data_IF_270390681316
#
_entry.id   IF_270390681316
#
_cell.length_a   1.000
_cell.length_b   1.000
_cell.length_c   1.000
_cell.angle_alpha   90.00
_cell.angle_beta   90.00
_cell.angle_gamma   90.00
#
_symmetry.space_group_name_H-M   'P 1'
#
loop_
_entity.id
_entity.type
_entity.pdbx_description
1 polymer ?
#
# COMPACT_ATOMS: atom_id res chain seq x y z
N UNK A 1 -56.69 34.43 -26.15
CA UNK A 1 -55.79 32.99 -27.01
C UNK A 1 -54.47 32.61 -26.33
N UNK A 2 -54.63 31.70 -25.72
CA UNK A 2 -53.53 30.69 -25.06
C UNK A 2 -52.10 31.27 -25.76
N UNK A 3 -50.71 31.42 -25.22
CA UNK A 3 -49.83 31.03 -25.15
C UNK A 3 -49.27 30.71 -23.69
N UNK A 4 -49.07 29.21 -23.76
CA UNK A 4 -48.02 28.65 -22.46
C UNK A 4 -46.88 28.05 -22.87
N UNK A 5 -45.72 29.08 -22.08
CA UNK A 5 -44.43 28.82 -22.33
C UNK A 5 -44.18 27.73 -21.05
N UNK A 6 -43.93 26.77 -22.56
CA UNK A 6 -43.02 25.58 -21.52
C UNK A 6 -41.70 25.79 -21.26
N UNK A 7 -41.32 25.96 -19.70
CA UNK A 7 -39.96 26.15 -19.49
C UNK A 7 -39.64 24.85 -19.37
N UNK A 8 -38.58 24.29 -20.06
CA UNK A 8 -38.16 22.97 -19.89
C UNK A 8 -36.88 23.08 -18.74
N UNK A 9 -37.04 23.12 -17.54
CA UNK A 9 -35.68 23.10 -16.86
C UNK A 9 -34.89 21.43 -16.83
N UNK A 10 -34.00 21.49 -17.45
CA UNK A 10 -33.16 20.51 -17.65
C UNK A 10 -31.75 20.61 -16.51
N UNK A 11 -32.95 19.46 -15.53
CA UNK A 11 -32.39 18.37 -14.39
C UNK A 11 -31.41 18.09 -15.06
N UNK A 12 -29.89 18.81 -14.56
CA UNK A 12 -28.59 17.84 -14.57
C UNK A 12 -28.61 17.15 -13.28
N UNK A 13 -29.37 16.44 -13.48
CA UNK A 13 -28.83 15.17 -12.64
C UNK A 13 -27.66 15.10 -12.44
N UNK A 14 -26.29 15.29 -11.39
CA UNK A 14 -25.17 14.25 -11.34
C UNK A 14 -25.54 12.82 -11.14
N UNK A 15 -25.55 12.24 -11.97
CA UNK A 15 -25.18 10.77 -11.70
C UNK A 15 -23.90 10.84 -11.23
N UNK A 16 -23.96 9.92 -10.12
CA UNK A 16 -23.20 9.28 -9.13
C UNK A 16 -22.71 7.96 -10.09
N UNK A 17 -22.00 7.92 -11.29
CA UNK A 17 -21.18 6.76 -11.52
C UNK A 17 -21.11 5.94 -10.40
N UNK A 18 -21.91 5.07 -10.67
CA UNK A 18 -21.87 3.80 -10.16
C UNK A 18 -20.62 2.77 -10.96
N UNK A 19 -19.24 2.10 -10.05
CA UNK A 19 -17.82 2.10 -9.92
C UNK A 19 -17.80 1.33 -11.51
N UNK A 20 -17.20 1.42 -12.26
CA UNK A 20 -16.28 0.96 -14.00
C UNK A 20 -15.52 0.67 -13.28
N UNK A 21 -14.84 -0.67 -13.72
CA UNK A 21 -13.73 -1.52 -13.06
C UNK A 21 -12.51 -0.20 -13.79
N UNK A 22 -11.56 -0.35 -13.28
CA UNK A 22 -10.13 0.58 -13.55
C UNK A 22 -9.53 0.01 -14.84
N UNK A 23 -9.41 0.82 -16.24
CA UNK A 23 -8.94 -0.33 -17.36
C UNK A 23 -7.71 -0.69 -17.13
N UNK A 24 -7.20 -1.75 -17.73
CA UNK A 24 -6.50 -2.66 -17.66
C UNK A 24 -4.99 -2.30 -17.76
N UNK A 25 -4.13 -2.76 -17.00
CA UNK A 25 -2.46 -1.87 -17.05
C UNK A 25 -1.72 -2.81 -17.63
N UNK A 26 -1.40 -2.47 -19.05
CA UNK A 26 -0.21 -3.69 -19.81
C UNK A 26 1.35 -3.14 -19.17
N UNK A 27 1.66 -4.30 -19.14
CA UNK A 27 2.94 -3.86 -18.01
C UNK A 27 3.74 -4.66 -19.50
N UNK A 28 5.18 -4.18 -19.62
CA UNK A 28 6.15 -5.01 -20.91
C UNK A 28 7.51 -4.87 -20.16
N UNK A 29 8.55 -5.51 -20.89
CA UNK A 29 9.82 -5.01 -20.40
C UNK A 29 10.16 -4.15 -20.48
N UNK A 30 9.47 -3.14 -21.41
CA UNK A 30 9.77 -1.51 -21.39
C UNK A 30 9.28 -0.73 -20.18
N UNK A 31 8.23 -0.98 -19.85
CA UNK A 31 7.47 -0.66 -18.78
C UNK A 31 8.82 -0.07 -17.38
N UNK A 32 8.55 0.72 -17.04
CA UNK A 32 9.25 0.94 -15.50
C UNK A 32 8.68 0.69 -14.36
N UNK A 33 9.20 0.22 -13.80
CA UNK A 33 8.58 -0.27 -12.50
C UNK A 33 7.88 0.75 -11.47
N UNK A 34 8.43 1.26 -11.63
CA UNK A 34 7.84 2.53 -10.56
C UNK A 34 6.38 3.29 -10.76
N UNK A 35 6.40 3.37 -12.23
CA UNK A 35 5.23 3.83 -12.82
C UNK A 35 4.13 2.51 -12.60
N UNK A 36 4.97 2.00 -12.90
CA UNK A 36 3.65 0.78 -13.37
C UNK A 36 3.28 0.55 -11.60
N UNK A 37 3.79 0.06 -10.60
CA UNK A 37 3.61 0.35 -8.59
C UNK A 37 2.97 1.67 -8.63
N UNK A 38 2.57 2.60 -9.21
CA UNK A 38 2.01 3.47 -8.87
C UNK A 38 0.47 3.76 -9.72
N UNK A 39 0.77 2.77 -10.85
CA UNK A 39 -0.60 3.07 -11.68
C UNK A 39 -1.28 2.06 -11.27
N UNK A 40 -0.84 0.82 -10.38
CA UNK A 40 -1.60 0.01 -9.88
C UNK A 40 -2.56 0.26 -8.73
N UNK A 41 -3.90 0.22 -8.76
CA UNK A 41 -5.08 1.10 -7.82
C UNK A 41 -4.53 0.32 -6.31
N UNK A 42 -4.88 1.14 -5.57
CA UNK A 42 -4.49 1.34 -3.97
C UNK A 42 -5.33 0.28 -3.11
N UNK A 43 -7.10 -0.15 -4.45
CA UNK A 43 -7.63 -1.15 -4.01
C UNK A 43 -7.44 -2.67 -4.23
N UNK A 44 -6.78 -2.02 -5.33
CA UNK A 44 -6.30 -3.73 -6.36
C UNK A 44 -5.18 -4.12 -5.43
N UNK A 45 -4.27 -3.24 -4.74
CA UNK A 45 -3.17 -3.45 -4.04
C UNK A 45 -3.33 -4.23 -2.62
N UNK A 46 -2.93 -5.80 -2.54
CA UNK A 46 -2.63 -6.11 -1.27
C UNK A 46 -1.20 -5.56 -0.74
N UNK A 47 -0.25 -5.54 -1.40
CA UNK A 47 0.77 -4.80 -0.56
C UNK A 47 2.36 -4.32 -1.88
N UNK A 48 3.09 -2.97 -1.67
CA UNK A 48 3.70 -3.18 -2.50
C UNK A 48 5.37 -2.79 -1.91
N UNK A 49 6.48 -3.19 -2.43
CA UNK A 49 7.69 -2.98 -1.61
C UNK A 49 8.92 -2.77 -2.53
N UNK A 50 9.73 -1.81 -2.64
CA UNK A 50 10.86 -1.64 -3.21
C UNK A 50 12.20 -1.75 -2.13
N UNK A 51 13.50 -2.66 -2.51
CA UNK A 51 14.43 -2.87 -1.54
C UNK A 51 15.57 -3.04 -2.70
N UNK A 52 16.65 -2.86 -1.94
CA UNK A 52 18.03 -2.76 -2.28
C UNK A 52 18.52 -4.50 -2.25
N UNK A 53 19.03 -4.65 -2.70
CA UNK A 53 19.43 -6.65 -2.75
C UNK A 53 20.71 -6.33 -2.28
N UNK A 54 21.14 -7.54 -2.00
CA UNK A 54 22.78 -7.37 -1.53
C UNK A 54 23.61 -7.11 -2.70
N UNK A 55 23.53 -6.88 -3.72
CA UNK A 55 23.77 -6.50 -4.81
C UNK A 55 24.08 -5.07 -5.63
N UNK A 56 23.27 -4.08 -4.62
CA UNK A 56 22.95 -2.93 -5.14
C UNK A 56 21.80 -3.13 -6.18
N UNK A 57 21.38 -4.12 -6.26
CA UNK A 57 20.18 -4.23 -7.57
C UNK A 57 18.79 -3.93 -6.45
N UNK A 58 18.01 -3.15 -7.23
CA UNK A 58 16.59 -2.62 -7.17
C UNK A 58 15.45 -4.19 -7.59
N UNK A 59 14.96 -4.18 -6.53
CA UNK A 59 13.99 -5.38 -6.47
C UNK A 59 12.64 -4.62 -5.92
N UNK A 60 11.83 -4.67 -6.72
CA UNK A 60 10.30 -4.00 -6.73
C UNK A 60 9.18 -4.81 -6.60
N UNK A 61 8.47 -4.81 -5.93
CA UNK A 61 7.16 -5.76 -6.27
C UNK A 61 6.10 -5.21 -5.55
N UNK A 62 4.92 -5.80 -6.36
CA UNK A 62 3.34 -5.47 -6.05
C UNK A 62 2.91 -7.03 -5.50
N UNK A 63 2.47 -6.85 -4.66
CA UNK A 63 1.38 -8.34 -4.33
C UNK A 63 -0.16 -7.73 -4.60
N UNK A 64 -1.08 -8.31 -5.70
CA UNK A 64 -2.46 -7.76 -6.38
C UNK A 64 -3.46 -8.29 -5.33
N UNK A 65 -4.37 -7.88 -5.34
CA UNK A 65 -5.98 -8.20 -4.49
C UNK A 65 -6.89 -9.07 -5.14
N UNK A 66 -6.82 -8.21 -6.29
CA UNK A 66 -7.78 -8.89 -7.62
C UNK A 66 -6.80 -9.45 -9.05
N UNK A 67 -7.62 -9.49 -9.89
CA UNK A 67 -7.09 -10.04 -11.22
C UNK A 67 -6.61 -11.77 -10.95
N UNK A 68 -6.35 -12.32 -12.18
CA UNK A 68 -5.74 -13.48 -12.03
C UNK A 68 -4.11 -13.59 -11.82
N UNK A 69 -3.24 -12.33 -11.80
CA UNK A 69 -2.06 -12.45 -11.43
C UNK A 69 -1.85 -12.02 -9.38
N UNK A 70 -0.94 -12.66 -9.14
CA UNK A 70 -1.04 -12.81 -7.83
C UNK A 70 -0.17 -11.70 -6.91
N UNK A 71 0.81 -11.52 -7.78
CA UNK A 71 1.90 -10.33 -7.65
C UNK A 71 2.69 -10.04 -9.08
N UNK A 72 3.37 -8.99 -9.43
CA UNK A 72 4.32 -8.73 -10.11
C UNK A 72 5.62 -7.93 -9.44
N UNK A 73 6.64 -9.30 -10.03
CA UNK A 73 7.80 -8.60 -9.72
C UNK A 73 8.76 -7.78 -10.74
N UNK A 74 9.64 -7.14 -10.46
CA UNK A 74 10.75 -5.60 -11.31
C UNK A 74 11.97 -6.70 -10.79
N UNK A 75 12.86 -6.27 -11.48
CA UNK A 75 14.05 -6.29 -11.18
C UNK A 75 14.88 -5.44 -11.99
N UNK A 76 15.69 -4.93 -11.45
CA UNK A 76 16.60 -3.40 -11.93
C UNK A 76 15.39 -2.40 -12.83
N UNK A 77 14.46 -2.02 -12.20
CA UNK A 77 13.42 -1.49 -12.61
C UNK A 77 12.58 -1.89 -13.91
N UNK A 78 12.80 -2.78 -14.19
CA UNK A 78 11.79 -3.72 -15.16
C UNK A 78 11.47 -4.90 -15.01
N UNK A 79 10.49 -5.37 -16.12
CA UNK A 79 9.33 -6.20 -15.31
C UNK A 79 10.30 -7.51 -15.61
N UNK A 80 10.08 -8.23 -14.47
CA UNK A 80 10.47 -9.73 -14.00
C UNK A 80 9.85 -10.70 -14.66
N UNK A 81 8.71 -11.23 -13.45
CA UNK A 81 8.02 -12.35 -13.23
C UNK A 81 7.09 -11.60 -12.71
N UNK A 82 6.01 -12.67 -12.71
CA UNK A 82 4.83 -12.68 -11.63
C UNK A 82 4.63 -14.11 -11.06
N UNK A 83 3.91 -14.02 -10.03
CA UNK A 83 3.10 -15.09 -8.50
C UNK A 83 1.83 -14.97 -9.01
N UNK A 84 1.74 -16.21 -8.91
CA UNK A 84 0.22 -16.82 -8.45
C UNK A 84 -0.42 -16.28 -6.97
N UNK A 85 -1.68 -16.12 -7.65
CA UNK A 85 -2.09 -15.50 -5.94
C UNK A 85 -2.26 -16.36 -4.43
N UNK A 86 -1.99 -17.76 -4.95
CA UNK A 86 -1.78 -18.50 -3.78
C UNK A 86 -0.13 -18.14 -3.31
N UNK A 87 0.93 -18.06 -4.03
CA UNK A 87 2.54 -17.69 -3.96
C UNK A 87 2.33 -16.31 -3.31
N UNK A 88 1.56 -15.18 -4.12
CA UNK A 88 1.44 -14.15 -3.69
C UNK A 88 0.81 -13.70 -1.93
N UNK A 89 0.24 -14.52 -2.03
CA UNK A 89 -0.75 -14.49 -0.76
C UNK A 89 0.26 -15.09 0.37
N UNK A 90 0.60 -15.99 -0.03
CA UNK A 90 1.92 -16.96 0.88
C UNK A 90 2.95 -16.04 1.64
N UNK A 91 3.52 -15.55 0.26
CA UNK A 91 4.56 -14.32 0.74
C UNK A 91 4.63 -13.37 1.38
N UNK A 92 3.06 -12.39 1.27
CA UNK A 92 2.25 -11.63 1.79
C UNK A 92 2.08 -12.16 4.03
N UNK A 93 1.72 -13.21 3.82
CA UNK A 93 1.48 -13.69 5.18
C UNK A 93 2.97 -14.07 5.88
N UNK A 94 3.75 -14.58 5.66
CA UNK A 94 4.99 -15.01 6.03
C UNK A 94 5.74 -14.16 6.30
N UNK A 95 5.76 -12.64 6.06
CA UNK A 95 6.59 -11.49 5.81
C UNK A 95 5.60 -10.69 6.85
N UNK A 96 4.04 -10.88 6.97
CA UNK A 96 3.58 -10.09 8.75
C UNK A 96 3.71 -10.98 9.33
N UNK A 97 3.83 -12.46 9.33
CA UNK A 97 3.69 -13.46 10.56
C UNK A 97 5.68 -12.97 10.82
N UNK A 98 6.54 -12.74 10.17
CA UNK A 98 7.87 -12.33 10.39
C UNK A 98 8.18 -10.95 11.24
N UNK A 99 7.17 -10.08 10.58
CA UNK A 99 7.12 -8.93 11.85
C UNK A 99 6.49 -8.98 12.81
N UNK A 100 5.14 -9.44 12.90
CA UNK A 100 4.63 -9.80 13.93
C UNK A 100 5.25 -10.47 15.29
N UNK A 101 6.29 -11.58 14.75
CA UNK A 101 6.77 -12.04 15.55
C UNK A 101 8.44 -11.48 16.17
N UNK A 102 8.20 -10.40 16.08
CA UNK A 102 9.80 -9.36 16.57
C UNK A 102 10.56 -9.50 15.54
N UNK A 103 10.87 -9.81 14.41
CA UNK A 103 11.61 -9.65 13.55
C UNK A 103 11.01 -9.05 12.02
N UNK A 104 11.34 -7.62 12.19
CA UNK A 104 10.54 -6.54 10.99
C UNK A 104 11.15 -6.99 9.50
N UNK A 105 10.26 -7.87 8.87
CA UNK A 105 11.00 -8.05 7.95
C UNK A 105 12.09 -7.84 6.50
N UNK A 106 12.19 -6.41 6.71
CA UNK A 106 12.70 -6.10 6.01
C UNK A 106 14.72 -5.70 6.37
N UNK A 107 14.49 -5.98 7.92
CA UNK A 107 15.86 -6.78 8.53
C UNK A 107 16.67 -7.71 7.35
N UNK A 108 16.06 -8.61 6.72
CA UNK A 108 16.21 -9.01 5.73
C UNK A 108 15.70 -9.09 4.44
N UNK A 109 15.57 -7.73 4.19
CA UNK A 109 14.88 -7.32 3.01
C UNK A 109 15.64 -8.15 1.84
N UNK A 110 16.79 -8.45 1.94
CA UNK A 110 17.92 -8.97 0.90
C UNK A 110 17.46 -9.88 0.13
N UNK A 111 17.30 -11.01 1.25
CA UNK A 111 16.86 -12.29 1.23
C UNK A 111 15.49 -12.45 0.97
N UNK A 112 14.87 -11.67 0.98
CA UNK A 112 13.47 -11.82 0.56
C UNK A 112 13.19 -11.73 -0.53
N UNK A 113 13.87 -10.73 -0.79
CA UNK A 113 13.47 -10.32 -2.10
C UNK A 113 14.66 -11.27 -3.33
N UNK A 114 15.44 -12.03 -3.06
CA UNK A 114 15.96 -12.95 -4.00
C UNK A 114 15.27 -14.23 -3.75
N UNK A 115 14.77 -14.76 -2.80
CA UNK A 115 13.77 -15.96 -2.86
C UNK A 115 12.31 -15.49 -3.35
N UNK A 116 11.79 -14.25 -2.97
CA UNK A 116 10.86 -13.75 -4.46
C UNK A 116 11.45 -13.97 -5.93
N UNK A 117 12.13 -13.47 -6.34
CA UNK A 117 12.90 -13.45 -7.99
C UNK A 117 13.09 -14.52 -8.45
N UNK A 118 13.59 -15.64 -7.22
CA UNK A 118 13.56 -17.10 -7.63
C UNK A 118 12.07 -17.97 -7.61
N UNK A 119 11.07 -17.31 -6.95
CA UNK A 119 9.53 -18.11 -6.70
C UNK A 119 9.08 -17.24 -8.08
N UNK A 120 9.20 -16.30 -8.84
CA UNK A 120 8.77 -15.87 -10.01
C UNK A 120 8.85 -16.30 -10.68
N UNK A 121 7.36 -16.46 -11.74
CA UNK A 121 7.72 -16.92 -12.98
C UNK A 121 7.64 -15.76 -13.98
N UNK A 122 9.16 -16.50 -14.85
CA UNK A 122 9.64 -15.06 -15.76
C UNK A 122 8.79 -14.86 -16.59
N UNK A 123 8.50 -13.19 -17.12
CA UNK A 123 7.14 -12.75 -18.12
C UNK A 123 7.93 -11.70 -18.97
N UNK A 124 7.59 -11.49 -20.22
CA UNK A 124 7.84 -10.57 -21.06
C UNK A 124 6.87 -9.34 -21.09
N UNK A 125 5.62 -10.00 -20.72
CA UNK A 125 4.32 -9.08 -21.15
C UNK A 125 3.53 -9.71 -20.39
N UNK A 126 2.82 -8.63 -19.68
CA UNK A 126 1.71 -9.25 -18.52
C UNK A 126 0.73 -8.13 -18.82
N UNK A 127 -0.63 -8.41 -18.67
CA UNK A 127 -1.84 -7.32 -18.69
C UNK A 127 -2.48 -7.67 -17.50
N UNK A 128 -2.70 -6.77 -16.44
CA UNK A 128 -3.31 -6.83 -15.17
C UNK A 128 -4.41 -6.42 -15.45
N UNK A 129 -5.76 -6.81 -15.04
CA UNK A 129 -6.86 -6.87 -15.24
C UNK A 129 -7.73 -6.35 -13.64
N UNK A 130 -8.47 -5.17 -13.10
CA UNK A 130 -8.43 -4.98 -12.55
C UNK A 130 -10.23 -5.58 -12.56
N UNK A 131 -10.77 -6.11 -11.51
CA UNK A 131 -12.22 -6.13 -11.96
C UNK A 131 -12.78 -5.12 -10.73
N UNK A 132 -12.55 -4.06 -10.12
CA UNK A 132 -12.99 -3.82 -9.46
C UNK A 132 -13.67 -3.97 -8.18
N UNK A 133 -13.68 -4.96 -7.84
CA UNK A 133 -14.82 -6.05 -6.88
C UNK A 133 -13.06 -5.87 -5.62
N UNK A 134 -12.82 -5.11 -5.17
CA UNK A 134 -11.92 -4.96 -4.12
C UNK A 134 -12.53 -6.18 -3.06
N UNK A 135 -11.87 -6.78 -2.68
CA UNK A 135 -12.56 -7.98 -1.35
C UNK A 135 -11.70 -7.46 -0.01
N UNK A 136 -11.19 -6.55 -0.26
CA UNK A 136 -10.85 -5.37 0.90
C UNK A 136 -11.07 -3.50 0.82
N UNK A 137 -12.64 -4.07 1.59
CA UNK A 137 -12.74 -2.63 1.66
C UNK A 137 -11.28 -1.89 2.64
N UNK A 138 -10.72 -1.48 1.76
CA UNK A 138 -9.28 -0.49 2.61
C UNK A 138 -8.64 -0.82 3.80
N UNK A 139 -7.78 -1.75 3.16
CA UNK A 139 -6.36 -1.48 4.47
C UNK A 139 -6.68 -0.24 5.45
N UNK A 140 -6.62 1.33 4.21
CA UNK A 140 -6.43 2.72 5.07
C UNK A 140 -7.77 2.91 5.66
N UNK A 141 -9.19 2.41 4.81
CA UNK A 141 -10.57 2.70 5.72
C UNK A 141 -10.60 1.47 7.40
N UNK A 142 -9.29 0.71 7.20
CA UNK A 142 -9.06 -0.58 7.88
C UNK A 142 -7.99 0.14 9.63
N UNK A 143 -7.07 0.47 8.89
CA UNK A 143 -6.49 1.83 9.68
C UNK A 143 -6.38 2.96 10.50
N UNK A 144 -7.74 3.55 9.24
CA UNK A 144 -8.81 4.93 9.78
C UNK A 144 -9.80 4.54 10.54
N UNK A 145 -9.57 3.36 11.22
CA UNK A 145 -10.79 3.16 12.51
C UNK A 145 -10.67 3.81 13.60
N UNK A 146 -12.30 4.42 13.39
CA UNK A 146 -12.16 5.46 14.45
C UNK A 146 -11.57 5.45 16.20
N UNK A 147 -11.43 4.46 16.56
CA UNK A 147 -10.36 3.79 17.72
C UNK A 147 -9.64 4.95 18.11
N UNK A 148 -8.72 5.25 16.93
CA UNK A 148 -7.67 6.22 17.67
C UNK A 148 -8.15 7.87 17.38
N UNK A 149 -9.22 7.55 17.28
CA UNK A 149 -10.20 9.17 16.91
C UNK A 149 -10.59 9.38 17.94
N UNK A 150 -10.80 8.63 19.44
CA UNK A 150 -11.37 9.39 20.52
C UNK A 150 -10.50 10.64 20.97
N UNK A 151 -11.29 11.68 20.10
CA UNK A 151 -12.10 12.69 20.54
C UNK A 151 -12.22 13.49 19.69
N UNK A 152 -13.80 13.63 19.55
CA UNK A 152 -14.96 14.85 19.49
C UNK A 152 -16.22 14.39 19.60
N UNK A 153 -16.79 14.27 20.73
CA UNK A 153 -18.20 15.21 21.30
C UNK A 153 -19.13 13.99 20.42
N UNK A 154 -19.36 13.38 20.66
CA UNK A 154 -21.17 12.92 21.44
C UNK A 154 -20.73 13.32 22.84
N UNK A 155 -22.20 14.16 22.95
CA UNK A 155 -22.33 15.59 24.19
C UNK A 155 -21.64 16.74 23.95
N UNK A 156 -22.24 17.54 23.00
CA UNK A 156 -23.10 18.96 23.68
C UNK A 156 -23.98 19.41 22.43
N UNK A 157 -25.20 19.79 22.69
CA UNK A 157 -26.02 21.49 22.87
C UNK A 157 -26.64 20.92 20.90
N UNK A 158 -27.89 21.21 21.02
CA UNK A 158 -28.78 21.77 20.41
C UNK A 158 -28.77 23.45 20.43
N UNK A 159 -29.48 23.53 18.77
CA UNK A 159 -29.54 25.01 18.98
C UNK A 159 -28.84 25.91 18.94
N UNK A 160 -28.27 26.45 18.11
CA UNK A 160 -27.54 28.12 18.15
C UNK A 160 -27.08 28.29 16.88
N UNK A 161 -27.65 28.85 16.24
CA UNK A 161 -27.33 29.35 14.35
C UNK A 161 -26.29 30.25 14.40
N UNK A 162 -25.24 30.68 15.50
CA UNK A 162 -24.06 31.35 15.06
C UNK A 162 -22.91 30.67 14.44
N UNK A 163 -23.18 28.89 14.11
CA UNK A 163 -22.25 28.10 13.97
C UNK A 163 -22.05 28.26 12.21
N UNK A 164 -22.70 28.51 11.16
CA UNK A 164 -22.67 28.76 9.98
C UNK A 164 -21.30 29.11 9.35
N UNK A 165 -20.61 30.24 9.72
CA UNK A 165 -19.55 30.45 9.48
C UNK A 165 -18.43 29.66 9.72
N UNK A 166 -18.63 28.86 11.00
CA UNK A 166 -17.04 27.85 11.08
C UNK A 166 -16.94 26.88 9.76
N UNK A 167 -18.39 26.45 9.34
CA UNK A 167 -18.36 25.21 8.60
C UNK A 167 -17.36 25.46 7.11
N UNK A 168 -17.38 27.00 6.84
CA UNK A 168 -17.16 27.34 5.74
C UNK A 168 -15.29 27.49 5.53
N UNK A 169 -14.99 27.81 7.18
CA UNK A 169 -13.39 27.80 7.59
C UNK A 169 -13.25 26.70 7.53
N UNK A 170 -13.68 25.84 8.11
CA UNK A 170 -13.29 24.36 8.22
C UNK A 170 -13.58 23.98 7.16
N UNK A 171 -14.39 23.87 6.22
CA UNK A 171 -13.93 23.18 4.86
C UNK A 171 -13.27 23.36 3.86
N UNK A 172 -12.14 25.38 3.93
CA UNK A 172 -11.09 25.57 3.52
C UNK A 172 -10.08 24.86 4.37
N UNK A 173 -9.80 24.93 5.58
CA UNK A 173 -9.02 24.64 6.18
C UNK A 173 -8.45 23.41 6.00
N UNK A 174 -9.71 22.64 5.71
CA UNK A 174 -9.84 21.10 5.55
C UNK A 174 -9.33 20.79 3.97
N UNK A 175 -9.75 21.30 3.05
CA UNK A 175 -8.40 21.55 1.71
C UNK A 175 -7.51 21.76 1.80
N UNK A 176 -7.29 22.75 2.21
CA UNK A 176 -5.66 23.21 2.62
C UNK A 176 -4.81 21.46 3.15
N UNK A 177 -5.61 21.17 3.70
CA UNK A 177 -5.09 20.52 5.08
C UNK A 177 -4.43 19.09 3.44
N UNK A 178 -5.47 18.62 2.94
CA UNK A 178 -5.84 18.00 1.87
C UNK A 178 -4.69 18.17 0.78
N UNK A 179 -4.87 19.33 -0.01
CA UNK A 179 -3.58 19.33 -0.95
C UNK A 179 -2.04 19.44 -0.08
N UNK A 180 -2.11 19.97 1.14
CA UNK A 180 -0.68 19.63 1.78
C UNK A 180 -0.24 17.92 1.95
N UNK A 181 -1.30 17.66 2.81
CA UNK A 181 -1.36 15.69 2.58
C UNK A 181 -1.16 15.16 1.00
N UNK A 182 -1.31 15.42 0.38
CA UNK A 182 -1.26 15.32 -1.28
C UNK A 182 0.17 15.48 -1.65
N UNK A 183 0.72 16.85 -1.65
CA UNK A 183 2.26 17.08 -2.02
C UNK A 183 3.27 16.35 -0.93
N UNK A 184 2.94 16.24 0.22
CA UNK A 184 3.58 15.07 0.88
C UNK A 184 3.78 13.77 0.66
N UNK A 185 2.71 13.24 0.14
CA UNK A 185 2.27 11.92 -0.61
C UNK A 185 3.30 11.39 -1.68
N UNK A 186 3.37 12.64 -2.62
CA UNK A 186 3.80 13.30 -3.89
C UNK A 186 5.66 12.97 -3.33
N UNK A 187 5.72 13.98 -2.53
CA UNK A 187 7.28 13.73 -1.96
C UNK A 187 7.84 12.20 -1.38
N UNK A 188 6.83 11.79 -0.44
CA UNK A 188 7.70 10.54 -0.08
C UNK A 188 7.53 9.39 -0.90
N UNK A 189 6.59 9.83 -1.72
CA UNK A 189 6.56 9.09 -3.10
C UNK A 189 7.73 9.29 -3.70
N UNK A 190 8.76 10.19 -3.83
CA UNK A 190 9.94 10.32 -4.84
C UNK A 190 11.18 9.68 -4.12
N UNK A 191 11.38 8.86 -3.07
CA UNK A 191 12.17 8.43 -2.24
C UNK A 191 12.37 7.17 -2.61
N UNK A 192 13.51 6.78 -3.10
CA UNK A 192 13.62 5.31 -3.20
C UNK A 192 14.93 4.60 -2.16
N UNK A 193 14.90 3.32 -2.24
CA UNK A 193 16.17 2.46 -2.03
C UNK A 193 17.37 3.10 -2.89
N UNK A 194 18.32 3.33 -1.69
CA UNK A 194 19.82 4.27 -1.99
C UNK A 194 19.46 5.72 -1.76
N UNK A 195 18.91 6.22 -1.38
CA UNK A 195 17.85 7.70 -1.08
C UNK A 195 19.04 7.69 0.26
N UNK A 196 19.25 8.96 1.06
CA UNK A 196 20.32 9.30 2.19
C UNK A 196 19.08 8.93 3.05
N UNK A 197 19.50 8.73 4.72
CA UNK A 197 18.19 9.38 5.61
C UNK A 197 17.88 10.89 5.78
N UNK A 198 18.58 11.28 5.55
CA UNK A 198 19.25 12.92 5.30
C UNK A 198 17.35 13.04 4.79
N UNK A 199 18.05 12.69 3.52
CA UNK A 199 16.64 13.34 2.49
C UNK A 199 15.09 13.00 2.90
N UNK A 200 15.26 11.77 3.82
CA UNK A 200 13.59 11.00 4.08
C UNK A 200 13.59 12.20 5.35
N UNK A 201 14.19 12.43 6.28
CA UNK A 201 14.17 13.23 6.76
C UNK A 201 13.51 14.97 6.80
N UNK A 202 14.51 15.43 5.84
CA UNK A 202 14.30 16.84 5.02
C UNK A 202 12.38 16.82 4.00
N UNK A 203 12.51 15.43 3.78
CA UNK A 203 10.86 15.36 3.50
C UNK A 203 9.79 15.38 4.49
N UNK A 204 10.16 14.37 4.84
CA UNK A 204 9.04 14.33 6.50
C UNK A 204 9.60 13.95 7.79
N UNK A 205 9.62 14.31 9.28
CA UNK A 205 10.01 14.04 9.92
C UNK A 205 9.22 12.42 10.46
N UNK A 206 10.01 11.50 10.81
CA UNK A 206 9.39 10.55 11.15
C UNK A 206 8.07 10.15 12.44
N UNK A 207 7.08 9.97 11.76
CA UNK A 207 6.38 10.08 13.01
C UNK A 207 5.81 8.49 13.88
N UNK A 208 6.75 7.99 13.76
CA UNK A 208 6.82 6.93 14.53
C UNK A 208 8.37 6.12 14.26
N UNK A 209 9.10 5.92 15.59
CA UNK A 209 10.46 5.30 15.08
C UNK A 209 10.48 4.33 16.08
N UNK A 210 11.41 3.13 14.79
CA UNK A 210 11.62 1.38 15.76
C UNK A 210 13.28 1.39 14.97
N UNK A 211 14.15 1.69 17.09
CA UNK A 211 15.61 0.91 16.77
C UNK A 211 15.86 -0.37 16.60
N UNK A 212 16.24 -1.15 15.55
CA UNK A 212 16.43 -2.32 15.27
C UNK A 212 18.63 -2.54 15.78
N UNK A 213 18.49 -3.64 15.54
CA UNK A 213 20.19 -4.06 15.77
C UNK A 213 20.91 -3.40 14.85
N UNK A 214 20.34 -3.66 13.44
CA UNK A 214 20.83 -3.19 12.47
C UNK A 214 20.33 -1.88 11.89
N UNK A 215 19.58 -0.74 12.28
CA UNK A 215 19.03 0.34 11.81
C UNK A 215 17.85 0.71 12.49
N UNK A 216 17.27 1.43 12.00
CA UNK A 216 15.74 2.39 11.88
C UNK A 216 14.88 2.01 11.13
N UNK A 217 13.69 1.72 11.88
CA UNK A 217 12.44 2.13 10.71
C UNK A 217 11.84 3.48 11.13
N UNK A 218 12.08 3.76 9.82
CA UNK A 218 10.89 5.62 9.77
C UNK A 218 9.37 5.19 9.49
N UNK A 219 8.81 4.75 10.49
CA UNK A 219 7.46 4.83 10.08
C UNK A 219 6.07 6.27 9.80
N UNK A 220 5.57 6.09 8.90
CA UNK A 220 4.91 6.81 8.29
C UNK A 220 3.23 6.94 9.10
N UNK A 221 2.69 6.34 9.92
CA UNK A 221 1.16 5.86 10.00
C UNK A 221 0.36 6.51 9.22
N UNK A 222 0.28 7.95 8.91
CA UNK A 222 -0.52 8.72 8.21
C UNK A 222 -0.62 8.50 7.40
N UNK A 223 0.32 8.19 6.15
CA UNK A 223 0.77 7.94 4.85
C UNK A 223 0.93 6.16 4.83
N UNK A 224 0.84 5.60 5.74
CA UNK A 224 0.70 4.16 5.58
C UNK A 224 2.02 3.60 4.73
N UNK A 225 3.18 4.37 5.70
CA UNK A 225 4.41 3.45 4.48
C UNK A 225 5.10 3.77 5.71
N UNK A 226 6.19 2.37 5.98
CA UNK A 226 7.72 2.32 6.27
C UNK A 226 8.83 2.47 5.88
N UNK A 227 9.90 2.88 5.51
CA UNK A 227 11.31 2.97 5.42
C UNK A 227 12.39 2.37 6.47
N UNK A 228 12.82 1.09 6.01
CA UNK A 228 13.95 0.83 6.47
C UNK A 228 15.14 1.65 6.50
N UNK A 229 15.71 2.11 7.10
CA UNK A 229 17.55 2.68 6.82
C UNK A 229 18.56 1.97 7.83
N UNK A 230 19.66 1.71 6.88
CA UNK A 230 20.80 0.98 7.10
C UNK A 230 21.95 1.95 7.12
N UNK A 231 22.87 2.07 7.46
CA UNK A 231 24.31 2.85 6.90
C UNK A 231 23.41 4.09 6.16
N UNK A 232 22.84 4.92 7.16
CA UNK A 232 22.05 6.27 6.42
C UNK A 232 21.93 6.20 5.19
N UNK A 233 20.75 5.50 4.54
CA UNK A 233 21.03 4.88 3.92
C UNK A 233 19.04 4.18 3.87
N UNK A 234 18.37 4.56 3.02
CA UNK A 234 17.14 3.79 2.82
C UNK A 234 17.54 2.53 1.96
N UNK A 235 17.24 1.07 2.89
CA UNK A 235 17.51 -0.34 2.39
C UNK A 235 16.03 -0.87 1.80
N UNK A 236 15.25 -0.43 1.99
CA UNK A 236 13.67 -0.80 2.42
C UNK A 236 12.34 0.27 2.23
N UNK A 237 11.75 0.04 1.14
CA UNK A 237 10.12 0.59 1.31
C UNK A 237 9.28 0.06 1.45
N UNK A 238 8.32 0.10 2.21
CA UNK A 238 7.19 -0.78 2.06
C UNK A 238 5.40 -0.48 2.54
N UNK A 239 4.74 -0.55 1.63
CA UNK A 239 3.45 0.41 1.35
C UNK A 239 2.16 -1.54 1.54
N UNK A 240 1.75 -1.48 2.48
CA UNK A 240 0.87 -0.40 3.70
C UNK A 240 1.94 -0.37 4.44
N UNK A 241 2.52 -0.16 5.14
CA UNK A 241 3.40 0.12 6.77
C UNK A 241 2.93 -1.42 7.31
N UNK A 242 3.68 -2.53 7.40
CA UNK A 242 3.80 -3.60 7.61
C UNK A 242 3.82 -3.74 9.23
N UNK A 243 4.81 -2.40 10.15
CA UNK A 243 4.91 -2.49 11.19
C UNK A 243 3.64 -2.33 12.46
N UNK A 244 2.93 -1.32 11.24
CA UNK A 244 1.46 -0.33 11.89
C UNK A 244 0.58 -1.90 11.76
N UNK A 245 0.45 -2.42 10.99
CA UNK A 245 -0.30 -3.71 10.46
C UNK A 245 0.10 -4.77 11.55
N UNK A 246 1.17 -5.00 11.72
CA UNK A 246 1.79 -6.05 12.52
C UNK A 246 0.95 -6.03 14.19
N UNK A 247 1.35 -4.50 14.77
CA UNK A 247 1.00 -3.69 15.85
C UNK A 247 -0.52 -3.82 16.32
N UNK A 248 -1.23 -3.22 15.23
CA UNK A 248 -2.50 -2.86 15.07
C UNK A 248 -3.53 -4.52 14.81
N UNK A 249 -3.36 -4.90 13.87
CA UNK A 249 -4.09 -5.95 13.17
C UNK A 249 -3.26 -7.30 12.94
N UNK A 250 -2.50 -7.93 13.09
CA UNK A 250 -1.82 -9.14 12.74
C UNK A 250 -2.38 -9.96 12.25
N UNK A 251 -3.66 -9.88 12.78
CA UNK A 251 -4.94 -10.89 11.64
C UNK A 251 -5.06 -11.04 10.32
N UNK A 252 -4.21 -9.75 10.12
CA UNK A 252 -4.64 -9.21 8.57
C UNK A 252 -3.60 -10.02 7.79
N UNK A 253 -2.80 -10.97 8.40
CA UNK A 253 -1.21 -11.80 7.94
C UNK A 253 -1.72 -13.04 8.30
N UNK A 254 -3.17 -13.54 8.90
CA UNK A 254 -3.71 -14.88 9.05
C UNK A 254 -3.97 -15.68 7.76
N UNK A 255 -3.44 -16.95 7.07
CA UNK A 255 -3.68 -17.80 6.45
C UNK A 255 -4.19 -19.07 6.76
N UNK A 256 -5.22 -19.69 6.17
CA UNK A 256 -5.44 -20.89 6.67
C UNK A 256 -4.55 -22.02 5.98
N UNK A 257 -4.28 -22.90 7.12
CA UNK A 257 -3.25 -23.97 6.61
C UNK A 257 -1.67 -23.44 6.18
N UNK A 258 -1.58 -22.53 6.81
CA UNK A 258 -0.17 -21.65 6.92
C UNK A 258 0.92 -22.64 7.97
N UNK A 259 2.04 -23.57 7.51
CA UNK A 259 2.82 -24.23 7.76
C UNK A 259 3.61 -22.88 8.91
N UNK A 260 3.43 -21.78 9.75
CA UNK A 260 3.79 -20.71 10.09
C UNK A 260 5.45 -20.84 10.70
N UNK A 261 6.19 -22.05 10.93
CA UNK A 261 7.41 -22.34 10.98
C UNK A 261 8.86 -22.46 9.63
N UNK A 262 7.85 -22.39 8.85
CA UNK A 262 8.16 -22.25 7.36
C UNK A 262 8.31 -20.87 6.59
N UNK A 263 7.45 -19.90 7.44
CA UNK A 263 7.99 -18.76 7.10
C UNK A 263 9.12 -18.02 7.09
N UNK A 264 9.91 -18.30 6.66
CA UNK A 264 11.34 -17.48 6.49
C UNK A 264 11.52 -16.96 4.83
N UNK A 265 12.63 -16.59 5.17
CA UNK A 265 13.16 -15.75 3.45
C UNK A 265 13.34 -16.73 2.59
N UNK A 266 13.77 -18.08 3.12
CA UNK A 266 14.19 -19.04 2.28
C UNK A 266 12.93 -20.18 1.82
N UNK A 267 12.14 -20.12 3.14
CA UNK A 267 11.26 -21.69 2.74
C UNK A 267 10.15 -21.22 2.88
N UNK A 268 9.50 -19.94 2.91
CA UNK A 268 7.94 -19.47 2.33
C UNK A 268 7.38 -20.21 1.55
N UNK A 269 7.75 -20.31 0.19
CA UNK A 269 7.39 -20.60 -0.72
C UNK A 269 6.41 -22.32 -0.64
N UNK A 270 7.48 -22.67 0.64
CA UNK A 270 6.80 -23.66 0.96
C UNK A 270 5.51 -24.16 2.00
N UNK A 271 5.85 -23.07 2.65
CA UNK A 271 4.84 -22.51 3.76
C UNK A 271 3.58 -22.98 3.81
N UNK A 272 2.97 -22.83 2.54
CA UNK A 272 1.16 -23.75 2.43
C UNK A 272 1.68 -25.06 1.55
N UNK A 273 1.22 -26.34 2.29
CA UNK A 273 1.28 -27.78 2.13
C UNK A 273 0.68 -27.88 0.47
N UNK A 274 1.57 -28.44 -0.02
CA UNK A 274 0.36 -29.01 -1.64
C UNK A 274 -0.90 -29.89 -1.19
N UNK A 275 -2.02 -29.25 -1.69
CA UNK A 275 -3.41 -29.75 -1.52
C UNK A 275 -3.38 -31.56 -1.28
N UNK A 276 -3.74 -32.27 -0.24
CA UNK A 276 -3.96 -33.64 -0.52
C UNK A 276 -4.69 -33.97 -1.67
N UNK A 277 -3.98 -34.87 -2.51
CA UNK A 277 -4.37 -35.16 -3.69
C UNK A 277 -5.60 -36.22 -3.63
#
# INVERSE_FOLDING_TARGET
MRHRIFLSLLLCASAATAGSAPPPLAITSQSDARTIIRAVPEEAATDRFEVLAADNELVSYVGLSDGDVGGVVFRAGKLYGTLTRAQADTFYACRGYATARHQYWAQDAARWARSLVQAAHPATDVELRFTGKSTLKSIKAVLDNPAIGQVKAIVEMGTNPLNVVKVLSKTRDEHRQREHDKDMLEELGKLVPGDSETRLAEVLHPEDLTFLERGIIMAYPKYSVDFLVRDGKIQALQQPSFLQIARVKSALFYAPNMQWARCTAEAWPQAVPAAPQ
#
